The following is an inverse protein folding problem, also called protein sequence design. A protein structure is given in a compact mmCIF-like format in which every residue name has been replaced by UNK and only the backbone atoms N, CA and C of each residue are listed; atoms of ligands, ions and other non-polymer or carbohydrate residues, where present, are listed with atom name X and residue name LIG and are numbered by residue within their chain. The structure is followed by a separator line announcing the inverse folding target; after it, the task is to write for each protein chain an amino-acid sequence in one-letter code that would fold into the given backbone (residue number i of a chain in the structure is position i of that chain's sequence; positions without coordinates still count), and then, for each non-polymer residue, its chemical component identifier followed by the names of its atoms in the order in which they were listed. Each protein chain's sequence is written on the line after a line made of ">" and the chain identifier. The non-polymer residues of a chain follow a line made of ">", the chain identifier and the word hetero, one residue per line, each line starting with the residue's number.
data_IF_996457459834
#
_entry.id   IF_996457459834
#
_cell.length_a   1.000
_cell.length_b   1.000
_cell.length_c   1.000
_cell.angle_alpha   90.00
_cell.angle_beta   90.00
_cell.angle_gamma   90.00
#
_symmetry.space_group_name_H-M   'P 1'
#
loop_
_entity.id
_entity.type
_entity.pdbx_description
1 polymer ?
#
# COMPACT_ATOMS: atom_id res chain seq x y z
N UNK A 1 6.51 4.88 -19.13
CA UNK A 1 5.63 4.91 -17.96
C UNK A 1 5.79 3.51 -17.33
N UNK A 2 5.43 3.39 -16.00
CA UNK A 2 5.80 1.80 -15.46
C UNK A 2 4.43 0.87 -16.24
N UNK A 3 3.28 1.09 -17.02
CA UNK A 3 2.29 0.88 -17.89
C UNK A 3 2.79 0.10 -18.95
N UNK A 4 3.94 1.10 -19.15
CA UNK A 4 4.37 0.11 -20.61
C UNK A 4 5.31 -0.51 -20.29
N UNK A 5 5.95 -0.81 -19.06
CA UNK A 5 6.90 -1.88 -18.85
C UNK A 5 6.51 -3.33 -18.38
N UNK A 6 4.72 -3.19 -17.97
CA UNK A 6 3.95 -3.98 -17.44
C UNK A 6 3.27 -4.51 -18.89
N UNK A 7 3.13 -3.93 -19.94
CA UNK A 7 2.79 -4.35 -21.15
C UNK A 7 3.64 -5.62 -22.12
N UNK A 8 5.05 -5.73 -21.70
CA UNK A 8 6.38 -6.10 -21.58
C UNK A 8 6.10 -7.95 -21.32
N UNK A 9 5.36 -7.89 -19.99
CA UNK A 9 4.98 -9.06 -19.21
C UNK A 9 4.15 -10.25 -19.61
N UNK A 10 4.48 -11.01 -19.64
CA UNK A 10 3.72 -12.53 -20.43
C UNK A 10 3.41 -12.73 -19.27
N UNK A 11 1.92 -12.85 -18.75
CA UNK A 11 1.41 -13.57 -17.25
C UNK A 11 1.25 -15.01 -17.41
N UNK A 12 0.85 -15.55 -18.46
CA UNK A 12 1.13 -16.87 -19.01
C UNK A 12 2.52 -17.71 -19.09
N UNK A 13 3.42 -17.23 -19.81
CA UNK A 13 4.92 -17.24 -19.70
C UNK A 13 5.79 -17.30 -18.19
N UNK A 14 5.53 -15.81 -17.53
CA UNK A 14 5.57 -15.76 -16.65
C UNK A 14 5.11 -16.88 -15.34
N UNK A 15 4.09 -17.10 -15.27
CA UNK A 15 3.39 -18.57 -14.48
C UNK A 15 4.47 -19.72 -15.01
N UNK A 16 4.35 -19.63 -15.50
CA UNK A 16 4.95 -20.96 -16.57
C UNK A 16 6.29 -21.21 -15.95
N UNK A 17 7.14 -19.72 -16.08
CA UNK A 17 8.65 -19.77 -15.66
C UNK A 17 8.73 -19.92 -14.23
N UNK A 18 7.64 -19.50 -13.15
CA UNK A 18 7.58 -19.98 -11.91
C UNK A 18 7.45 -21.42 -11.67
N UNK A 19 6.49 -21.93 -12.21
CA UNK A 19 6.04 -23.24 -12.17
C UNK A 19 6.85 -24.36 -12.61
N UNK A 20 8.05 -23.60 -13.47
CA UNK A 20 8.38 -24.63 -13.65
C UNK A 20 10.19 -24.77 -12.87
N UNK A 21 10.54 -23.81 -11.76
CA UNK A 21 11.56 -24.07 -11.12
C UNK A 21 11.98 -25.39 -10.05
N UNK A 22 12.93 -25.87 -10.05
CA UNK A 22 13.13 -26.49 -9.65
C UNK A 22 13.64 -26.70 -8.04
N UNK A 23 14.05 -27.81 -7.54
CA UNK A 23 14.59 -27.51 -6.00
C UNK A 23 16.14 -27.06 -6.18
N UNK A 24 16.85 -27.34 -7.26
CA UNK A 24 18.19 -27.08 -7.43
C UNK A 24 18.09 -25.72 -7.47
N UNK A 25 17.02 -24.75 -8.25
CA UNK A 25 17.25 -23.60 -8.48
C UNK A 25 16.56 -23.13 -7.14
N UNK A 26 15.94 -23.21 -6.17
CA UNK A 26 15.71 -22.94 -4.91
C UNK A 26 16.78 -23.15 -4.05
N UNK A 27 17.97 -23.87 -4.10
CA UNK A 27 18.76 -24.37 -2.80
C UNK A 27 20.29 -23.02 -4.00
N UNK A 28 19.87 -22.59 -5.05
CA UNK A 28 20.66 -22.30 -5.71
C UNK A 28 20.52 -20.50 -5.00
N UNK A 29 19.73 -20.42 -5.03
CA UNK A 29 18.99 -19.13 -4.90
C UNK A 29 18.94 -18.76 -3.74
N UNK A 30 19.00 -19.93 -2.58
CA UNK A 30 19.08 -19.13 -1.08
C UNK A 30 20.67 -19.40 -0.31
N UNK A 31 21.37 -19.90 -1.67
CA UNK A 31 23.22 -20.03 -1.53
C UNK A 31 23.89 -18.22 -2.34
N UNK A 32 22.75 -17.65 -2.63
CA UNK A 32 22.97 -16.01 -3.16
C UNK A 32 23.22 -15.07 -2.25
N UNK A 33 24.08 -14.34 -2.00
CA UNK A 33 24.38 -13.20 -1.14
C UNK A 33 23.62 -11.64 -1.95
N UNK A 34 23.30 -12.11 -3.28
CA UNK A 34 22.31 -11.16 -3.84
C UNK A 34 21.70 -12.30 -5.14
N UNK A 35 20.41 -11.89 -5.29
CA UNK A 35 18.98 -12.56 -5.93
C UNK A 35 18.69 -11.76 -6.53
N UNK A 36 18.58 -12.05 -7.96
CA UNK A 36 18.17 -11.76 -9.35
C UNK A 36 16.81 -12.31 -9.25
N UNK A 37 15.62 -11.42 -10.50
CA UNK A 37 14.63 -11.56 -10.81
C UNK A 37 14.39 -13.24 -11.05
N UNK A 38 15.61 -14.27 -11.46
CA UNK A 38 15.52 -15.56 -11.54
C UNK A 38 15.03 -16.48 -10.46
N UNK A 39 15.97 -15.90 -9.57
CA UNK A 39 16.17 -16.15 -8.53
C UNK A 39 14.76 -16.04 -7.32
N UNK A 40 14.19 -15.28 -7.41
CA UNK A 40 13.25 -14.85 -6.82
C UNK A 40 12.19 -15.62 -7.48
N UNK A 41 11.79 -16.08 -8.56
CA UNK A 41 10.70 -16.90 -9.64
C UNK A 41 10.74 -18.18 -8.64
N UNK A 42 11.97 -19.09 -8.44
CA UNK A 42 13.12 -19.57 -7.84
C UNK A 42 12.02 -20.29 -6.09
N UNK A 43 12.28 -18.94 -5.56
CA UNK A 43 12.01 -18.84 -4.09
C UNK A 43 10.54 -18.44 -3.97
N UNK A 44 9.36 -18.09 -4.89
CA UNK A 44 8.04 -18.04 -4.89
C UNK A 44 7.42 -19.42 -5.47
N UNK A 45 8.04 -20.35 -6.23
CA UNK A 45 7.81 -21.45 -6.68
C UNK A 45 6.51 -22.49 -5.92
N UNK A 46 6.21 -23.63 -6.23
CA UNK A 46 5.95 -24.65 -5.59
C UNK A 46 6.90 -25.96 -4.78
N UNK A 47 8.48 -25.67 -5.70
CA UNK A 47 9.08 -25.77 -5.39
C UNK A 47 9.82 -25.51 -3.45
N UNK A 48 10.23 -24.39 -3.46
CA UNK A 48 10.81 -23.44 -2.13
C UNK A 48 9.54 -24.01 -1.26
N UNK A 49 8.66 -24.52 -1.07
CA UNK A 49 7.26 -25.15 -0.51
C UNK A 49 8.08 -25.81 1.03
N UNK A 50 9.38 -26.44 0.87
CA UNK A 50 9.70 -27.27 1.73
C UNK A 50 10.97 -26.67 2.19
N UNK A 51 11.57 -25.24 2.14
CA UNK A 51 12.26 -24.24 2.53
C UNK A 51 11.86 -23.07 2.97
N UNK A 52 10.68 -23.03 3.30
CA UNK A 52 9.97 -22.27 3.81
C UNK A 52 10.52 -21.47 4.91
N UNK A 53 11.53 -22.72 6.35
CA UNK A 53 12.25 -22.48 7.31
C UNK A 53 13.42 -22.18 7.14
N UNK A 54 14.29 -22.50 6.18
CA UNK A 54 15.63 -22.13 5.47
C UNK A 54 15.31 -19.94 4.91
N UNK A 55 14.29 -20.29 4.58
CA UNK A 55 13.75 -18.72 3.60
C UNK A 55 13.56 -17.60 4.84
N UNK A 56 12.63 -17.71 5.35
CA UNK A 56 12.39 -17.42 6.84
C UNK A 56 13.87 -17.15 7.59
N UNK A 57 14.62 -18.26 7.91
CA UNK A 57 15.50 -17.69 8.77
C UNK A 57 16.59 -16.60 8.08
N UNK A 58 16.95 -16.58 6.53
CA UNK A 58 17.88 -16.33 6.20
C UNK A 58 17.07 -14.83 5.56
N UNK A 59 16.83 -14.53 5.75
CA UNK A 59 15.00 -13.44 5.62
C UNK A 59 14.86 -12.48 6.93
N UNK A 60 15.19 -13.12 8.44
CA UNK A 60 15.52 -12.72 9.67
C UNK A 60 16.53 -12.42 9.69
N UNK A 61 18.29 -12.74 9.11
CA UNK A 61 19.11 -12.56 9.07
C UNK A 61 19.28 -10.94 8.54
N UNK A 62 18.89 -10.97 7.21
CA UNK A 62 18.58 -9.81 6.46
C UNK A 62 18.35 -8.62 7.18
N UNK A 63 16.97 -8.98 7.80
CA UNK A 63 16.35 -7.96 8.77
C UNK A 63 16.90 -7.77 9.68
N UNK A 64 17.52 -8.48 10.21
CA UNK A 64 18.44 -7.91 12.15
C UNK A 64 19.68 -7.34 11.39
N UNK A 65 20.21 -7.69 10.58
CA UNK A 65 21.36 -6.84 9.81
C UNK A 65 20.93 -5.38 9.60
N UNK A 66 19.98 -4.94 8.74
CA UNK A 66 19.17 -3.64 7.83
C UNK A 66 18.80 -2.80 9.33
N UNK A 67 18.04 -3.21 10.13
CA UNK A 67 17.13 -2.76 10.68
C UNK A 67 17.68 -3.37 12.81
N UNK A 68 18.29 -3.84 12.50
CA UNK A 68 18.63 -4.11 13.80
C UNK A 68 17.27 -5.20 14.97
N UNK A 69 17.48 -4.50 15.95
CA UNK A 69 16.28 -4.90 16.91
C UNK A 69 14.71 -3.95 17.02
N UNK A 70 14.65 -3.30 15.88
CA UNK A 70 13.99 -2.05 15.80
C UNK A 70 12.66 -2.81 15.61
N UNK A 71 11.50 -2.25 15.98
CA UNK A 71 10.00 -1.84 15.40
C UNK A 71 9.86 -0.39 15.70
N UNK A 72 9.48 -0.51 14.01
CA UNK A 72 9.03 0.86 13.79
C UNK A 72 6.94 0.85 13.40
N UNK A 73 6.50 1.38 14.85
CA UNK A 73 5.02 1.04 14.74
C UNK A 73 4.51 2.28 14.69
N UNK A 74 3.24 1.46 13.61
CA UNK A 74 2.23 2.90 13.08
C UNK A 74 0.68 2.72 13.39
N UNK A 75 0.02 3.68 13.35
CA UNK A 75 -1.36 3.79 13.96
C UNK A 75 -2.39 4.10 12.37
N UNK A 76 -3.17 3.17 12.24
CA UNK A 76 -4.03 4.07 11.19
C UNK A 76 -5.25 4.78 11.51
N UNK A 77 -5.72 6.07 11.17
CA UNK A 77 -6.63 6.40 11.44
C UNK A 77 -7.46 6.51 10.15
N UNK A 78 -8.36 6.43 10.26
CA UNK A 78 -9.75 6.26 9.10
C UNK A 78 -10.32 8.09 9.53
N UNK A 79 -10.06 8.97 8.32
CA UNK A 79 -10.94 9.93 8.42
C UNK A 79 -11.88 10.44 7.97
N UNK A 80 -12.40 9.17 6.82
CA UNK A 80 -13.61 9.33 5.88
C UNK A 80 -13.93 7.85 5.62
N UNK A 81 -14.86 7.45 5.61
CA UNK A 81 -15.02 6.68 4.77
C UNK A 81 -16.04 6.48 3.64
N UNK A 82 -16.18 7.79 2.88
CA UNK A 82 -16.87 8.02 1.38
C UNK A 82 -16.04 7.87 0.47
N UNK A 83 -16.54 7.18 -0.03
CA UNK A 83 -15.84 6.61 -1.06
C UNK A 83 -17.08 6.13 -2.86
N UNK A 84 -16.43 6.58 -4.18
CA UNK A 84 -17.35 6.89 -5.05
C UNK A 84 -16.62 5.30 -5.85
N UNK A 85 -16.04 4.18 -5.70
CA UNK A 85 -15.52 2.84 -6.37
C UNK A 85 -16.69 1.79 -5.65
N UNK A 86 -16.59 1.01 -6.83
CA UNK A 86 -17.37 0.01 -6.61
C UNK A 86 -16.39 -1.19 -5.92
N UNK A 87 -15.24 -1.16 -5.60
CA UNK A 87 -14.05 -2.38 -5.25
C UNK A 87 -15.24 -3.79 -5.06
N UNK A 88 -14.78 -5.05 -5.56
CA UNK A 88 -15.65 -5.64 -5.70
C UNK A 88 -15.52 -6.77 -3.83
N UNK A 89 -14.33 -6.27 -3.35
CA UNK A 89 -14.05 -7.02 -1.75
C UNK A 89 -13.67 -5.72 -0.71
N UNK A 90 -14.31 -4.55 -0.83
CA UNK A 90 -14.33 -3.45 -0.09
C UNK A 90 -15.21 -2.72 0.27
N UNK A 91 -15.56 -2.98 1.70
CA UNK A 91 -16.46 -2.36 2.64
C UNK A 91 -16.59 -0.98 2.39
N UNK A 92 -16.07 -0.43 2.06
CA UNK A 92 -16.77 1.09 1.71
C UNK A 92 -16.80 1.56 0.00
N UNK A 93 -17.26 -0.14 -0.29
CA UNK A 93 -18.08 0.02 -1.47
C UNK A 93 -19.28 0.85 -1.55
N UNK A 94 -19.43 1.75 -3.05
CA UNK A 94 -20.29 3.00 -3.02
C UNK A 94 -22.50 2.08 -2.43
N UNK A 95 -22.00 1.24 -2.83
CA UNK A 95 -23.49 0.30 -2.67
C UNK A 95 -23.98 -0.14 -1.59
N UNK A 96 -23.05 -0.43 -0.71
CA UNK A 96 -22.66 -1.05 0.64
C UNK A 96 -23.93 0.24 1.49
N UNK A 97 -25.01 -0.42 2.08
CA UNK A 97 -25.68 0.14 2.77
C UNK A 97 -25.19 0.45 4.23
N UNK A 98 -23.98 1.86 4.33
CA UNK A 98 -23.52 2.32 5.58
C UNK A 98 -23.45 3.39 5.69
N UNK A 99 -23.87 3.92 6.93
CA UNK A 99 -23.40 5.57 7.10
C UNK A 99 -22.02 5.78 6.86
N UNK A 100 -21.98 7.17 5.97
CA UNK A 100 -21.05 7.72 5.48
C UNK A 100 -19.88 8.88 6.84
N UNK A 101 -19.30 8.66 7.13
CA UNK A 101 -18.73 9.95 7.95
C UNK A 101 -17.59 10.22 6.86
N UNK A 102 -17.73 11.71 7.42
CA UNK A 102 -16.28 12.52 7.15
C UNK A 102 -16.05 12.92 8.51
N UNK A 103 -14.94 12.98 8.98
CA UNK A 103 -14.36 13.47 10.57
C UNK A 103 -14.46 15.41 10.31
N UNK A 104 -15.01 16.32 10.97
CA UNK A 104 -14.49 17.82 10.92
C UNK A 104 -12.82 17.72 11.35
N UNK A 105 -12.27 19.06 11.31
CA UNK A 105 -10.99 18.74 11.55
C UNK A 105 -11.04 18.54 13.37
N UNK A 106 -11.82 18.96 14.27
CA UNK A 106 -12.10 19.21 15.44
C UNK A 106 -12.03 17.60 15.95
N UNK A 107 -12.84 16.75 14.97
CA UNK A 107 -13.11 15.54 15.43
C UNK A 107 -11.73 14.95 14.92
N UNK A 108 -11.29 15.32 13.97
CA UNK A 108 -9.67 14.40 14.04
C UNK A 108 -8.62 14.83 14.71
N UNK A 109 -8.39 15.83 15.21
CA UNK A 109 -7.64 16.55 16.54
C UNK A 109 -7.97 15.70 17.41
N UNK A 110 -9.09 15.63 17.96
CA UNK A 110 -9.81 14.93 19.11
C UNK A 110 -9.34 13.34 19.05
N UNK A 111 -9.20 12.77 17.76
CA UNK A 111 -8.91 10.94 17.26
C UNK A 111 -7.49 11.19 17.47
N UNK A 112 -6.61 12.43 17.20
CA UNK A 112 -5.21 12.60 17.49
C UNK A 112 -5.06 12.18 19.17
N UNK A 113 -5.69 13.29 20.10
CA UNK A 113 -5.34 13.48 21.36
C UNK A 113 -5.62 11.89 22.02
N UNK A 114 -6.78 11.77 21.26
CA UNK A 114 -7.12 10.00 21.89
C UNK A 114 -6.17 9.10 21.31
N UNK A 115 -5.62 8.58 20.09
CA UNK A 115 -4.17 8.21 20.11
C UNK A 115 -3.05 8.30 20.82
N UNK A 116 -2.73 9.46 21.11
CA UNK A 116 -1.65 10.00 21.96
C UNK A 116 -1.82 9.53 23.55
N UNK A 117 -3.34 9.28 23.83
CA UNK A 117 -3.71 8.81 25.44
C UNK A 117 -3.51 6.93 25.12
N UNK A 118 -3.46 6.49 23.89
CA UNK A 118 -3.45 5.19 23.95
C UNK A 118 -1.35 4.76 24.11
N UNK A 119 -0.90 5.20 23.93
CA UNK A 119 0.53 5.08 23.63
C UNK A 119 1.85 5.96 22.58
N UNK A 120 2.98 5.75 22.88
CA UNK A 120 3.63 6.96 22.34
C UNK A 120 4.00 6.81 20.80
N UNK A 121 3.09 6.99 20.06
CA UNK A 121 2.65 6.53 18.80
C UNK A 121 3.11 7.69 17.78
N UNK A 122 4.53 8.10 17.29
CA UNK A 122 4.86 8.90 16.32
C UNK A 122 4.67 8.65 14.98
N UNK A 123 4.18 6.97 14.39
CA UNK A 123 3.99 7.37 13.00
C UNK A 123 2.32 7.07 12.58
N UNK A 124 1.79 7.96 11.96
CA UNK A 124 0.18 8.04 11.95
C UNK A 124 -0.01 7.83 10.06
N UNK A 125 -0.75 6.87 9.88
CA UNK A 125 -1.17 6.64 9.02
C UNK A 125 -2.91 7.21 8.45
N UNK A 126 -2.82 8.03 7.98
CA UNK A 126 -4.30 8.90 7.18
C UNK A 126 -5.31 7.96 6.16
N UNK A 127 -6.10 7.47 6.25
CA UNK A 127 -6.39 6.43 5.79
C UNK A 127 -8.36 7.25 5.37
N UNK A 128 -8.19 7.18 3.63
CA UNK A 128 -9.82 7.55 3.22
C UNK A 128 -10.24 6.59 2.19
N UNK A 129 -11.75 6.58 2.20
CA UNK A 129 -12.35 6.29 1.19
C UNK A 129 -11.81 7.38 -0.31
N UNK A 130 -12.06 6.92 -1.35
CA UNK A 130 -11.79 7.67 -2.39
C UNK A 130 -12.90 8.28 -2.93
N UNK A 131 -12.64 9.75 -2.68
CA UNK A 131 -13.57 10.63 -2.61
C UNK A 131 -13.18 12.13 -2.89
N UNK A 132 -12.72 12.13 -4.08
CA UNK A 132 -12.05 13.52 -4.53
C UNK A 132 -12.74 14.69 -4.22
N UNK A 133 -14.45 14.85 -3.96
CA UNK A 133 -15.07 15.78 -4.12
C UNK A 133 -15.35 16.27 -2.76
N UNK A 134 -14.94 15.35 -1.53
CA UNK A 134 -15.48 15.67 -0.39
C UNK A 134 -14.09 15.26 1.04
N UNK A 135 -13.27 14.66 0.02
CA UNK A 135 -11.79 14.39 1.26
C UNK A 135 -10.71 14.46 -0.21
N UNK A 136 -10.68 15.14 -1.00
CA UNK A 136 -9.72 15.90 -1.54
C UNK A 136 -8.18 16.50 -0.99
N UNK A 137 -7.59 17.25 -2.15
CA UNK A 137 -6.33 17.62 -0.95
C UNK A 137 -6.25 19.12 -0.10
N UNK A 138 -7.28 19.26 -0.08
CA UNK A 138 -7.44 21.00 1.08
C UNK A 138 -7.79 20.22 2.42
N UNK A 139 -8.74 19.17 1.82
CA UNK A 139 -8.98 18.02 3.40
C UNK A 139 -8.05 17.34 3.92
N UNK A 140 -6.87 16.90 3.10
CA UNK A 140 -6.12 15.95 3.40
C UNK A 140 -4.95 17.24 4.01
N UNK A 141 -4.40 18.23 3.59
CA UNK A 141 -3.91 19.49 4.02
C UNK A 141 -4.06 19.69 5.41
N UNK A 142 -5.31 20.12 5.51
CA UNK A 142 -5.89 20.41 6.92
C UNK A 142 -5.42 19.17 7.91
N UNK A 143 -5.96 18.10 7.54
CA UNK A 143 -5.75 16.82 8.21
C UNK A 143 -4.19 16.72 8.99
N UNK A 144 -3.27 16.67 7.88
CA UNK A 144 -1.77 16.92 8.15
C UNK A 144 -1.65 18.00 8.88
N UNK A 145 -1.83 19.60 8.87
CA UNK A 145 -1.83 20.58 9.46
C UNK A 145 -1.57 20.37 10.88
N UNK A 146 -2.77 19.79 11.42
CA UNK A 146 -3.41 19.30 12.42
C UNK A 146 -2.71 18.35 12.88
N UNK A 147 -1.86 17.08 12.25
CA UNK A 147 -1.19 15.72 12.53
C UNK A 147 -0.19 16.66 13.33
N UNK A 148 0.73 17.64 12.16
CA UNK A 148 1.69 17.52 12.89
C UNK A 148 2.35 18.22 14.03
N UNK A 149 1.24 18.32 14.89
CA UNK A 149 1.48 18.75 16.78
C UNK A 149 1.46 17.61 17.24
N UNK A 150 1.27 16.35 17.07
CA UNK A 150 0.89 15.34 17.50
C UNK A 150 1.75 14.12 17.01
N UNK A 151 2.70 14.08 15.87
CA UNK A 151 3.32 12.99 15.26
C UNK A 151 4.34 13.40 14.48
N UNK A 152 5.45 12.87 14.40
CA UNK A 152 6.59 13.13 13.56
C UNK A 152 6.75 12.52 12.24
N UNK A 153 5.94 11.39 12.45
CA UNK A 153 5.92 10.77 10.46
C UNK A 153 4.41 10.86 10.49
N UNK A 154 3.99 11.38 9.06
CA UNK A 154 2.86 11.33 8.69
C UNK A 154 2.67 10.57 7.51
N UNK A 155 1.60 9.90 7.18
CA UNK A 155 1.64 8.73 5.94
C UNK A 155 0.52 9.12 5.69
N UNK A 156 -0.39 8.76 4.03
CA UNK A 156 -1.71 8.78 3.52
C UNK A 156 -1.73 7.71 3.03
N UNK A 157 -2.75 6.72 3.33
CA UNK A 157 -3.09 6.10 2.12
C UNK A 157 -4.76 6.42 2.02
N UNK A 158 -4.53 7.06 0.76
CA UNK A 158 -6.08 7.25 0.00
C UNK A 158 -5.76 6.96 -2.10
N UNK A 159 -6.56 8.14 -2.53
CA UNK A 159 -6.80 8.22 -3.77
C UNK A 159 -5.26 8.90 -4.81
N UNK A 160 -4.96 7.67 -5.71
CA UNK A 160 -3.67 8.92 -6.34
C UNK A 160 -4.03 10.11 -6.70
N UNK A 161 -2.86 10.28 -6.40
CA UNK A 161 -2.62 11.99 -6.78
C UNK A 161 -1.77 12.50 -7.71
N UNK A 162 -1.95 13.28 -8.37
CA UNK A 162 -1.31 14.18 -9.25
C UNK A 162 0.34 14.59 -8.50
N UNK A 163 1.35 15.22 -9.80
CA UNK A 163 2.54 15.01 -8.59
C UNK A 163 2.88 16.31 -7.74
N UNK A 164 1.74 16.84 -8.83
CA UNK A 164 1.53 18.67 -8.37
C UNK A 164 0.96 18.45 -6.78
N UNK A 165 0.13 17.48 -6.65
CA UNK A 165 -1.11 17.54 -5.19
C UNK A 165 -0.28 16.76 -4.12
N UNK A 166 0.46 16.16 -4.71
CA UNK A 166 1.67 15.60 -3.52
C UNK A 166 2.70 16.62 -2.67
N UNK A 167 3.36 17.40 -4.13
CA UNK A 167 4.25 18.60 -3.72
C UNK A 167 3.44 19.34 -2.55
N UNK A 168 1.90 19.79 -2.94
CA UNK A 168 1.51 20.51 -2.18
C UNK A 168 1.39 19.94 -0.45
N UNK A 169 0.79 18.75 -0.33
CA UNK A 169 0.84 17.83 0.89
C UNK A 169 2.04 17.54 1.45
N UNK A 170 3.01 17.46 0.77
CA UNK A 170 4.58 17.52 1.58
C UNK A 170 4.56 18.75 2.06
N UNK A 171 4.58 20.05 1.64
CA UNK A 171 4.47 21.16 2.25
C UNK A 171 3.46 21.32 3.48
N UNK A 172 2.43 20.48 3.73
CA UNK A 172 1.77 20.36 5.18
C UNK A 172 2.51 19.20 5.97
N UNK A 173 3.26 18.38 5.39
CA UNK A 173 4.23 17.70 6.15
C UNK A 173 4.04 16.22 5.75
N UNK A 174 3.83 15.64 4.91
CA UNK A 174 3.31 14.78 4.21
C UNK A 174 5.03 14.01 3.96
N UNK A 175 5.09 12.71 4.85
CA UNK A 175 6.31 11.96 4.71
C UNK A 175 6.56 11.02 3.61
N UNK A 176 5.13 10.19 3.14
CA UNK A 176 4.77 9.18 2.56
C UNK A 176 3.50 8.56 2.20
N UNK A 177 3.08 8.14 0.99
CA UNK A 177 1.92 7.51 0.55
C UNK A 177 2.23 6.05 0.07
N UNK A 178 0.75 4.98 0.54
CA UNK A 178 0.55 4.44 0.22
C UNK A 178 -0.82 4.15 -0.65
N UNK A 179 -0.20 3.15 -1.98
CA UNK A 179 -1.38 3.25 -2.85
C UNK A 179 -1.14 1.75 -2.94
N UNK A 180 -2.42 1.22 -2.57
CA UNK A 180 -2.81 -0.34 -3.42
C UNK A 180 -2.88 -0.38 -4.47
N UNK A 181 -2.54 -1.45 -5.15
CA UNK A 181 -2.59 -1.39 -6.88
C UNK A 181 -3.63 -3.38 -6.59
N UNK A 182 -3.52 -3.77 -5.85
CA UNK A 182 -4.10 -5.11 -5.62
C UNK A 182 -3.63 -6.43 -6.49
N UNK A 183 -3.45 -5.97 -7.80
CA UNK A 183 -2.88 -6.78 -8.89
C UNK A 183 -2.43 -5.96 -10.06
N UNK A 184 -1.57 -6.17 -10.64
CA UNK A 184 -1.05 -5.52 -11.80
C UNK A 184 -1.54 -6.52 -12.91
N UNK A 185 -1.94 -7.32 -12.81
CA UNK A 185 -2.78 -7.98 -14.26
C UNK A 185 -4.25 -7.60 -14.51
N UNK A 186 -3.96 -6.69 -15.51
CA UNK A 186 -5.16 -5.75 -15.76
C UNK A 186 -6.21 -6.28 -16.36
N UNK A 187 -6.54 -7.79 -16.78
CA UNK A 187 -7.97 -8.60 -16.53
C UNK A 187 -8.96 -8.78 -15.01
N UNK A 188 -7.57 -9.42 -14.55
CA UNK A 188 -8.35 -9.32 -13.18
C UNK A 188 -8.68 -7.91 -12.20
N UNK A 189 -8.12 -6.82 -12.42
CA UNK A 189 -7.82 -5.47 -11.79
C UNK A 189 -9.26 -5.71 -12.97
N UNK A 190 -9.83 -5.15 -13.45
CA UNK A 190 -10.78 -4.82 -14.48
C UNK A 190 -12.33 -5.39 -13.30
N UNK A 191 -12.00 -6.68 -12.82
CA UNK A 191 -13.03 -7.63 -12.24
C UNK A 191 -13.37 -7.16 -11.24
N UNK A 192 -12.08 -6.88 -10.34
CA UNK A 192 -12.02 -6.29 -9.00
C UNK A 192 -12.80 -4.84 -8.96
N UNK A 193 -12.50 -4.14 -9.89
CA UNK A 193 -12.54 -2.63 -10.03
C UNK A 193 -13.73 -2.32 -10.86
N UNK A 194 -14.54 -2.45 -10.96
CA UNK A 194 -15.87 -2.18 -12.12
C UNK A 194 -15.87 -0.91 -12.72
N UNK A 195 -16.17 -0.19 -11.48
CA UNK A 195 -16.78 1.45 -11.29
C UNK A 195 -15.69 2.18 -10.30
N UNK A 196 -15.94 3.64 -10.69
CA UNK A 196 -15.09 4.60 -10.09
C UNK A 196 -13.87 4.73 -10.37
N UNK A 197 -12.98 5.90 -9.85
CA UNK A 197 -11.25 6.50 -10.22
C UNK A 197 -10.69 5.06 -10.09
N UNK A 198 -10.92 4.59 -8.86
CA UNK A 198 -10.29 3.20 -9.06
C UNK A 198 -10.48 2.14 -10.13
N UNK A 199 -11.22 1.99 -11.11
CA UNK A 199 -11.63 1.68 -12.50
C UNK A 199 -10.09 1.37 -13.58
N UNK A 200 -9.71 3.16 -13.10
CA UNK A 200 -8.58 3.64 -14.28
C UNK A 200 -7.21 2.73 -13.84
N UNK A 201 -7.03 1.97 -14.24
CA UNK A 201 -5.60 1.04 -14.39
C UNK A 201 -4.57 1.63 -14.99
N UNK A 202 -4.22 2.48 -15.56
CA UNK A 202 -3.26 3.27 -16.12
C UNK A 202 -2.96 4.78 -15.36
N UNK A 203 -4.09 5.06 -14.92
CA UNK A 203 -4.41 6.25 -13.91
C UNK A 203 -2.97 5.69 -12.85
N UNK A 204 -3.73 4.82 -12.19
CA UNK A 204 -3.38 4.27 -10.96
C UNK A 204 -2.31 3.48 -11.03
N UNK A 205 -1.33 3.16 -12.02
CA UNK A 205 -0.16 2.58 -12.34
C UNK A 205 1.31 3.73 -12.36
N UNK A 206 0.03 4.36 -12.91
CA UNK A 206 0.93 5.79 -13.75
C UNK A 206 1.46 7.36 -12.55
N UNK A 207 0.13 7.24 -11.76
CA UNK A 207 0.70 8.08 -10.68
C UNK A 207 1.48 7.60 -9.30
#
# INVERSE_FOLDING_TARGET
>A
MFSEELEKIDWEETTKAIYSKTEHDVLRALGKEHCDVDDFMALISPAAAKYLEPMAQLSKKYTEERFGKTISMFIPLYITNSCTNSCVYCGFHISNPMARTILTPEQIEDEYKAIKRLGPFENLLLVTGENPAKAGVPYLAKALDIAKKYFSNLKIEVMPLKAEEYAELKEHGLNGVICFQETYNKARYNIYHPRGMKSKFEWRVNS
#
